data_IF_667442858430
#
_entry.id   IF_667442858430
#
_cell.length_a   1.000
_cell.length_b   1.000
_cell.length_c   1.000
_cell.angle_alpha   90.00
_cell.angle_beta   90.00
_cell.angle_gamma   90.00
#
_symmetry.space_group_name_H-M   'P 1'
#
loop_
_entity.id
_entity.type
_entity.pdbx_description
1 polymer ?
#
# COMPACT_ATOMS: atom_id res chain seq x y z
N UNK A 1 0.21 35.47 -13.55
CA UNK A 1 -0.07 34.30 -12.62
C UNK A 1 -1.59 34.32 -12.51
N UNK A 2 -1.90 32.93 -12.87
CA UNK A 2 -2.94 32.46 -12.73
C UNK A 2 -3.52 32.67 -11.43
N UNK A 3 -4.59 33.39 -11.04
CA UNK A 3 -4.86 33.56 -9.13
C UNK A 3 -5.08 31.78 -8.97
N UNK A 4 -4.83 31.46 -7.97
CA UNK A 4 -5.06 29.64 -7.17
C UNK A 4 -6.30 30.19 -6.73
N UNK A 5 -7.12 29.15 -7.04
CA UNK A 5 -8.26 28.49 -6.95
C UNK A 5 -8.63 28.49 -5.07
N UNK A 6 -9.91 29.17 -4.44
CA UNK A 6 -9.98 29.39 -3.57
C UNK A 6 -9.93 28.57 -2.34
N UNK A 7 -10.29 27.25 -2.89
CA UNK A 7 -10.12 25.77 -2.26
C UNK A 7 -8.88 25.16 -2.46
N UNK A 8 -8.24 25.89 -3.60
CA UNK A 8 -6.44 24.73 -3.38
C UNK A 8 -5.90 26.13 -2.60
N UNK A 9 -5.76 26.97 -2.30
CA UNK A 9 -5.09 27.73 -1.16
C UNK A 9 -5.49 27.25 0.24
N UNK A 10 -6.57 26.54 0.37
CA UNK A 10 -6.85 25.84 1.34
C UNK A 10 -5.84 24.37 1.79
N UNK A 11 -5.78 24.03 0.82
CA UNK A 11 -4.88 22.56 0.87
C UNK A 11 -3.54 22.88 0.37
N UNK A 12 -2.88 24.25 -0.54
CA UNK A 12 -1.89 25.33 0.51
C UNK A 12 -1.09 25.40 1.28
N UNK A 13 -1.80 25.97 2.01
CA UNK A 13 -1.84 26.54 2.87
C UNK A 13 -1.79 25.40 4.48
N UNK A 14 -2.36 24.24 4.21
CA UNK A 14 -2.27 23.43 5.25
C UNK A 14 -0.78 22.70 5.15
N UNK A 15 -0.46 22.98 6.95
CA UNK A 15 1.07 22.35 6.89
C UNK A 15 1.22 20.76 6.94
N UNK A 16 0.01 19.96 6.56
CA UNK A 16 0.25 18.70 6.56
C UNK A 16 0.41 18.21 4.96
N UNK A 17 -0.03 19.04 3.93
CA UNK A 17 0.28 18.79 2.31
C UNK A 17 1.57 18.85 1.70
N UNK A 18 1.58 17.27 1.56
CA UNK A 18 3.03 17.03 1.41
C UNK A 18 3.34 17.82 0.07
N UNK A 19 4.85 18.12 -0.35
CA UNK A 19 5.24 18.74 -1.39
C UNK A 19 5.14 18.58 -2.91
N UNK A 20 5.00 16.98 -3.21
CA UNK A 20 4.79 16.36 -4.72
C UNK A 20 3.07 17.02 -4.19
N UNK A 21 2.11 17.04 -3.68
CA UNK A 21 0.98 17.21 -3.23
C UNK A 21 0.68 19.42 -3.94
N UNK A 22 1.61 19.84 -3.20
CA UNK A 22 1.80 21.29 -3.42
C UNK A 22 2.24 21.90 -4.78
N UNK A 23 3.34 20.89 -5.58
CA UNK A 23 3.75 20.92 -6.90
C UNK A 23 2.38 20.52 -7.84
N UNK A 24 1.55 19.76 -7.38
CA UNK A 24 0.50 18.96 -8.10
C UNK A 24 -0.84 20.20 -8.88
N UNK A 25 -1.01 20.48 -7.40
CA UNK A 25 -2.29 21.63 -7.18
C UNK A 25 -1.59 22.84 -7.66
N UNK A 26 -0.47 23.35 -7.88
CA UNK A 26 -0.16 24.47 -8.52
C UNK A 26 -0.01 24.07 -10.09
N UNK A 27 0.23 23.27 -10.58
CA UNK A 27 0.41 22.50 -11.81
C UNK A 27 -1.28 22.83 -12.17
N UNK A 28 -1.87 21.83 -11.48
CA UNK A 28 -3.33 21.83 -12.05
C UNK A 28 -4.04 22.51 -11.14
N UNK A 29 -3.98 23.27 -10.95
CA UNK A 29 -5.22 24.34 -10.08
C UNK A 29 -6.73 23.48 -10.04
N UNK A 30 -6.93 23.36 -10.98
CA UNK A 30 -8.30 22.92 -11.34
C UNK A 30 -8.90 21.32 -11.91
N UNK A 31 -9.95 20.70 -11.68
CA UNK A 31 -9.63 19.09 -12.91
C UNK A 31 -10.05 19.74 -13.82
N UNK A 32 -11.09 20.79 -14.62
CA UNK A 32 -10.13 21.40 -15.78
C UNK A 32 -9.67 21.43 -16.40
N UNK A 33 -8.51 22.15 -15.70
CA UNK A 33 -6.90 22.10 -16.12
C UNK A 33 -6.15 20.94 -16.27
N UNK A 34 -6.16 20.02 -15.99
CA UNK A 34 -6.05 18.56 -15.38
C UNK A 34 -6.87 17.61 -16.38
N UNK A 35 -7.89 17.95 -17.01
CA UNK A 35 -8.56 17.62 -18.13
C UNK A 35 -7.62 17.95 -19.75
N UNK A 36 -7.55 19.08 -19.64
CA UNK A 36 -7.14 20.29 -20.80
C UNK A 36 -5.75 19.52 -20.55
N UNK A 37 -4.61 19.23 -20.31
CA UNK A 37 -3.52 18.81 -19.63
C UNK A 37 -3.48 17.18 -20.29
N UNK A 38 -4.12 16.74 -20.21
CA UNK A 38 -4.39 15.32 -20.68
C UNK A 38 -4.73 15.07 -21.98
N UNK A 39 -5.74 15.90 -22.16
CA UNK A 39 -6.07 16.18 -23.50
C UNK A 39 -5.16 16.73 -24.43
N UNK A 40 -4.38 17.25 -24.01
CA UNK A 40 -2.82 18.09 -25.38
C UNK A 40 -1.82 16.91 -25.08
N UNK A 41 -1.93 15.40 -24.55
CA UNK A 41 -1.36 14.64 -24.16
C UNK A 41 0.27 14.92 -22.90
N UNK A 42 -0.16 15.44 -22.09
CA UNK A 42 0.29 15.53 -21.26
C UNK A 42 0.16 14.45 -19.91
N UNK A 43 1.07 14.17 -19.07
CA UNK A 43 0.85 13.46 -18.30
C UNK A 43 0.53 14.04 -16.95
N UNK A 44 -0.49 13.70 -16.59
CA UNK A 44 -1.16 14.20 -15.03
C UNK A 44 -1.38 13.35 -14.28
N UNK A 45 -0.25 13.40 -12.99
CA UNK A 45 -0.01 12.12 -12.34
C UNK A 45 0.72 13.04 -10.94
N UNK A 46 0.19 12.18 -9.47
CA UNK A 46 0.80 13.04 -8.35
C UNK A 46 0.75 11.24 -7.43
N UNK A 47 2.03 11.29 -6.93
CA UNK A 47 2.21 10.07 -5.91
C UNK A 47 2.64 10.31 -4.97
N UNK A 48 2.58 9.84 -3.66
CA UNK A 48 2.74 10.05 -2.28
C UNK A 48 4.11 9.03 -1.83
N UNK A 49 5.14 9.41 -1.29
CA UNK A 49 6.28 8.54 -0.70
C UNK A 49 6.68 7.67 -1.59
N UNK A 50 7.43 8.06 -2.62
CA UNK A 50 8.26 7.18 -3.57
C UNK A 50 7.17 6.14 -4.49
N UNK A 51 5.55 6.66 -4.38
CA UNK A 51 4.94 5.54 -5.83
C UNK A 51 4.31 4.29 -4.64
N UNK A 52 4.64 4.48 -3.10
CA UNK A 52 4.06 2.89 -2.44
C UNK A 52 2.92 3.35 -1.47
N UNK A 53 2.02 4.46 -1.97
CA UNK A 53 0.72 4.47 -0.74
C UNK A 53 0.31 5.14 -1.05
N UNK A 54 -0.03 5.79 -1.89
CA UNK A 54 -0.67 6.57 -2.91
C UNK A 54 -0.69 7.25 -4.05
N UNK A 55 -1.92 7.15 -5.13
CA UNK A 55 -1.58 7.88 -6.56
C UNK A 55 -2.71 8.18 -7.03
N UNK A 56 -2.83 9.78 -7.51
CA UNK A 56 -4.03 10.24 -8.27
C UNK A 56 -2.94 10.75 -9.66
N UNK A 57 -4.67 10.32 -10.58
CA UNK A 57 -3.81 10.56 -12.12
C UNK A 57 -5.19 10.96 -12.43
N UNK A 58 -5.06 11.85 -13.93
CA UNK A 58 -5.62 11.87 -14.31
C UNK A 58 -5.70 11.96 -16.25
N UNK A 59 -6.34 10.30 -16.81
CA UNK A 59 -6.38 9.61 -18.02
C UNK A 59 -7.75 9.77 -19.00
N UNK A 60 -7.26 9.04 -19.83
CA UNK A 60 -8.16 9.37 -21.10
C UNK A 60 -8.62 7.87 -21.19
N UNK A 61 -9.64 7.11 -21.24
CA UNK A 61 -10.39 6.21 -21.21
C UNK A 61 -11.62 6.28 -22.31
N UNK A 62 -11.48 5.34 -23.69
CA UNK A 62 -12.10 5.51 -24.78
C UNK A 62 -12.48 7.14 -25.05
N UNK A 63 -11.40 8.14 -24.95
CA UNK A 63 -11.29 9.25 -25.13
C UNK A 63 -12.21 10.17 -24.13
N UNK A 64 -12.42 9.71 -23.17
CA UNK A 64 -13.34 10.22 -22.06
C UNK A 64 -12.55 10.36 -21.09
N UNK A 65 -12.33 11.72 -19.91
CA UNK A 65 -11.23 12.10 -19.00
C UNK A 65 -12.29 11.44 -17.80
N UNK A 66 -10.73 10.62 -17.12
CA UNK A 66 -11.54 9.77 -15.86
C UNK A 66 -9.95 10.30 -14.97
N UNK A 67 -10.41 10.47 -13.76
CA UNK A 67 -10.04 11.01 -12.40
C UNK A 67 -9.72 9.43 -11.94
N UNK A 68 -8.33 8.88 -11.76
CA UNK A 68 -8.37 7.59 -11.59
C UNK A 68 -7.21 7.72 -9.97
N UNK A 69 -8.03 6.81 -8.64
CA UNK A 69 -6.90 6.70 -7.68
C UNK A 69 -6.53 5.30 -7.42
N UNK A 70 -5.92 5.01 -6.76
CA UNK A 70 -4.91 4.08 -6.54
C UNK A 70 -4.46 3.92 -4.85
N UNK A 71 -4.94 2.97 -3.62
CA UNK A 71 -4.71 3.00 -2.81
C UNK A 71 -3.53 1.74 -2.90
N UNK A 72 -2.37 1.48 -1.84
CA UNK A 72 -2.04 0.34 -1.32
C UNK A 72 -1.86 0.23 0.13
N UNK A 73 -2.14 -0.96 0.62
CA UNK A 73 -1.93 -1.61 1.71
C UNK A 73 -0.82 -0.78 2.03
N UNK A 74 -0.45 -0.11 3.41
CA UNK A 74 1.05 0.08 3.86
C UNK A 74 1.49 -0.74 5.12
N UNK A 75 2.67 -0.86 5.86
CA UNK A 75 2.39 -1.39 6.75
C UNK A 75 3.05 -2.58 6.90
N UNK A 76 2.65 -3.89 7.94
CA UNK A 76 2.91 -4.94 7.88
C UNK A 76 1.86 -6.14 6.76
N UNK A 77 0.71 -5.29 6.48
CA UNK A 77 -0.35 -5.55 5.70
C UNK A 77 0.54 -6.28 4.35
N UNK A 78 1.30 -5.07 3.27
CA UNK A 78 1.95 -4.94 2.46
C UNK A 78 2.87 -5.72 2.76
N UNK A 79 3.60 -6.08 3.77
CA UNK A 79 4.93 -7.42 3.91
C UNK A 79 4.72 -8.83 3.70
N UNK A 80 2.94 -8.70 4.52
CA UNK A 80 2.43 -10.14 4.20
C UNK A 80 1.47 -10.28 3.04
N UNK A 81 1.00 -9.61 2.26
CA UNK A 81 0.42 -9.48 0.72
C UNK A 81 2.33 -9.63 -0.02
N UNK A 82 3.50 -9.35 0.36
CA UNK A 82 4.69 -9.13 -0.76
C UNK A 82 5.28 -10.41 -0.29
N UNK A 83 5.27 -10.89 0.94
CA UNK A 83 5.92 -12.31 1.69
C UNK A 83 5.00 -13.40 0.98
N UNK A 84 3.67 -13.22 1.21
CA UNK A 84 2.97 -14.60 0.26
C UNK A 84 3.06 -15.03 -0.83
N UNK A 85 3.55 -13.38 -1.91
CA UNK A 85 3.77 -13.43 -3.21
C UNK A 85 4.61 -14.39 -3.06
N UNK A 86 5.94 -13.90 -2.82
CA UNK A 86 7.35 -14.12 -2.84
C UNK A 86 7.67 -16.11 -2.50
N UNK A 87 6.92 -16.27 -1.53
CA UNK A 87 6.38 -17.70 -1.06
C UNK A 87 6.13 -18.53 -2.07
N UNK A 88 4.81 -18.03 -2.83
CA UNK A 88 4.75 -18.83 -3.90
C UNK A 88 5.13 -19.20 -4.96
N UNK A 89 4.91 -20.35 -5.28
CA UNK A 89 6.16 -21.19 -6.63
C UNK A 89 5.61 -20.42 -8.03
N UNK A 90 4.11 -20.18 -8.07
CA UNK A 90 3.72 -19.46 -9.06
C UNK A 90 3.18 -17.88 -8.87
N UNK A 91 3.84 -17.34 -10.14
CA UNK A 91 3.39 -15.85 -9.38
C UNK A 91 1.55 -15.28 -10.37
N UNK A 92 1.39 -15.95 -11.37
CA UNK A 92 0.37 -15.99 -11.82
C UNK A 92 -0.96 -16.14 -11.07
N UNK A 93 -0.84 -17.58 -10.45
CA UNK A 93 -1.62 -18.06 -9.13
C UNK A 93 -1.50 -17.33 -7.83
N UNK A 94 -0.24 -16.92 -7.79
CA UNK A 94 -0.24 -16.35 -6.36
C UNK A 94 -0.92 -14.72 -6.65
N UNK A 95 -0.98 -13.82 -7.85
CA UNK A 95 -1.12 -13.24 -7.85
C UNK A 95 -2.95 -12.89 -7.90
N UNK A 96 -3.53 -13.86 -8.57
CA UNK A 96 -4.63 -14.29 -8.51
C UNK A 96 -5.42 -14.66 -7.18
N UNK A 97 -4.82 -15.13 -6.24
CA UNK A 97 -5.60 -15.50 -5.09
C UNK A 97 -5.37 -14.31 -3.93
N UNK A 98 -4.37 -13.54 -4.32
CA UNK A 98 -4.03 -11.71 -3.34
C UNK A 98 -4.80 -11.13 -3.81
N UNK A 99 -5.36 -11.39 -5.11
CA UNK A 99 -6.27 -10.01 -6.05
C UNK A 99 -7.56 -10.76 -4.98
N UNK A 100 -7.72 -11.88 -5.26
CA UNK A 100 -9.53 -12.44 -4.24
C UNK A 100 -9.18 -12.15 -3.01
N UNK A 101 -7.65 -12.33 -2.20
CA UNK A 101 -8.04 -12.42 -0.87
C UNK A 101 -7.90 -10.69 -0.15
N UNK A 102 -7.54 -9.87 -0.77
CA UNK A 102 -7.35 -8.43 -0.52
C UNK A 102 -8.44 -7.87 0.04
N UNK A 103 -10.04 -7.69 -0.28
CA UNK A 103 -10.72 -7.11 0.25
C UNK A 103 -11.12 -8.21 2.06
N UNK A 104 -10.68 -8.71 2.02
CA UNK A 104 -10.70 -9.79 3.22
C UNK A 104 -9.40 -9.06 4.20
N UNK A 105 -8.71 -8.37 3.86
CA UNK A 105 -7.84 -8.20 4.98
C UNK A 105 -8.15 -6.50 5.26
N UNK A 106 -10.00 -5.88 4.61
CA UNK A 106 -10.31 -4.80 4.91
C UNK A 106 -11.22 -5.30 6.29
N UNK A 107 -11.78 -4.70 7.09
CA UNK A 107 -13.14 -4.27 7.89
C UNK A 107 -14.28 -4.70 7.11
N UNK A 108 -15.00 -5.66 8.06
CA UNK A 108 -16.08 -6.39 7.04
C UNK A 108 -17.50 -5.02 6.62
N UNK A 109 -17.33 -4.38 6.94
CA UNK A 109 -18.07 -2.60 6.80
C UNK A 109 -17.49 -1.75 5.80
N UNK A 110 -16.84 -1.74 5.06
CA UNK A 110 -16.11 -1.51 4.35
C UNK A 110 -16.63 -1.38 2.82
N UNK A 111 -17.35 0.35 1.90
CA UNK A 111 -17.93 -0.29 1.13
C UNK A 111 -16.90 0.02 -0.04
N UNK A 112 -16.98 -1.49 -0.95
CA UNK A 112 -16.41 -1.71 -2.38
C UNK A 112 -16.62 -1.16 -3.31
N UNK A 113 -18.19 -0.75 -3.16
CA UNK A 113 -18.76 -0.18 -4.75
C UNK A 113 -18.34 0.56 -5.77
N UNK A 114 -17.73 0.20 -6.84
CA UNK A 114 -17.02 0.53 -7.53
C UNK A 114 -15.33 0.77 -7.55
N UNK A 115 -14.67 0.19 -6.45
CA UNK A 115 -13.02 -0.13 -6.40
C UNK A 115 -13.15 -1.38 -6.98
N UNK A 116 -11.95 -1.69 -7.92
CA UNK A 116 -11.15 -2.10 -8.36
C UNK A 116 -10.17 -2.72 -7.48
N UNK A 117 -10.18 -3.98 -6.91
CA UNK A 117 -8.67 -5.07 -6.60
C UNK A 117 -7.74 -5.04 -7.49
N UNK A 118 -6.49 -4.35 -7.82
CA UNK A 118 -5.33 -4.22 -8.64
C UNK A 118 -4.38 -4.57 -8.22
N UNK A 119 -3.48 -4.93 -9.75
CA UNK A 119 -2.10 -5.26 -9.43
C UNK A 119 -1.36 -4.68 -10.47
N UNK A 120 -0.23 -4.03 -9.43
CA UNK A 120 0.54 -2.77 -10.53
C UNK A 120 2.09 -2.87 -10.91
N UNK A 121 3.38 -2.80 -11.84
CA UNK A 121 4.48 -3.09 -11.29
C UNK A 121 4.42 -2.57 -9.98
N UNK A 122 5.86 -2.97 -9.21
CA UNK A 122 6.95 -2.52 -8.22
C UNK A 122 7.93 -1.92 -8.84
N UNK A 123 8.68 -1.50 -7.59
CA UNK A 123 10.07 -1.15 -7.66
C UNK A 123 10.64 -1.82 -7.39
N UNK A 124 10.25 -3.05 -6.13
CA UNK A 124 11.03 -3.71 -5.47
C UNK A 124 10.68 -5.17 -6.12
N UNK A 125 10.97 -6.77 -5.26
CA UNK A 125 10.62 -7.60 -5.14
C UNK A 125 9.29 -8.40 -5.91
N UNK A 126 8.24 -7.87 -5.86
CA UNK A 126 6.90 -8.17 -5.96
C UNK A 126 6.13 -6.77 -6.69
N UNK A 127 5.23 -6.81 -7.51
CA UNK A 127 4.16 -6.52 -7.86
C UNK A 127 3.34 -5.62 -6.57
N UNK A 128 2.85 -4.65 -6.41
CA UNK A 128 1.94 -3.64 -5.83
C UNK A 128 0.53 -4.06 -5.74
N UNK A 129 -0.01 -4.38 -4.91
CA UNK A 129 -1.48 -5.04 -4.49
C UNK A 129 -2.18 -3.64 -3.90
N UNK A 130 -3.35 -3.45 -4.27
CA UNK A 130 -3.87 -2.25 -3.99
C UNK A 130 -5.34 -2.03 -4.47
N UNK A 131 -6.30 -1.15 -4.15
CA UNK A 131 -7.42 -0.92 -4.29
C UNK A 131 -7.33 0.65 -5.46
N UNK A 132 -8.01 0.21 -6.55
CA UNK A 132 -8.32 1.31 -7.46
C UNK A 132 -9.60 2.00 -7.74
N UNK A 133 -9.79 3.33 -7.52
CA UNK A 133 -11.16 3.79 -7.95
C UNK A 133 -11.27 5.00 -9.49
N UNK A 134 -11.79 4.74 -10.35
CA UNK A 134 -12.33 5.45 -11.23
C UNK A 134 -13.28 6.42 -11.09
N UNK A 135 -13.46 7.73 -11.29
CA UNK A 135 -14.38 8.82 -11.42
C UNK A 135 -14.58 9.38 -12.96
N UNK A 136 -15.19 9.58 -13.49
CA UNK A 136 -15.50 10.59 -14.92
C UNK A 136 -15.49 11.93 -14.50
N UNK A 137 -14.53 12.61 -15.19
CA UNK A 137 -14.40 14.01 -14.62
C UNK A 137 -15.58 14.70 -15.32
N UNK A 138 -16.24 14.42 -15.89
CA UNK A 138 -17.66 15.23 -16.88
C UNK A 138 -18.43 15.80 -15.81
N UNK A 139 -18.38 17.18 -15.89
CA UNK A 139 -18.87 17.83 -15.16
C UNK A 139 -18.48 18.54 -13.81
N UNK A 140 -17.07 17.71 -13.06
CA UNK A 140 -16.06 18.50 -12.42
C UNK A 140 -15.11 19.62 -13.01
N UNK A 141 -15.54 20.64 -12.23
CA UNK A 141 -14.32 21.85 -12.41
C UNK A 141 -13.47 21.86 -11.38
N UNK A 142 -13.68 21.91 -10.01
CA UNK A 142 -12.47 22.16 -8.90
C UNK A 142 -12.26 20.75 -8.57
N UNK A 143 -10.99 20.81 -7.93
CA UNK A 143 -11.09 19.75 -6.92
C UNK A 143 -11.45 19.55 -5.47
N UNK A 144 -12.34 20.26 -5.39
CA UNK A 144 -13.47 20.22 -4.36
C UNK A 144 -15.07 19.83 -4.78
N UNK A 145 -15.58 19.62 -5.90
CA UNK A 145 -16.12 19.34 -6.88
C UNK A 145 -15.90 17.36 -6.49
N UNK A 146 -14.68 17.57 -6.65
CA UNK A 146 -13.78 15.45 -7.27
C UNK A 146 -14.27 15.01 -5.43
N UNK A 147 -13.56 16.28 -4.51
CA UNK A 147 -13.59 15.44 -3.13
C UNK A 147 -15.03 15.54 -2.92
N UNK A 148 -15.80 15.76 -2.81
CA UNK A 148 -17.20 16.26 -2.12
C UNK A 148 -17.94 14.89 -2.33
N UNK A 149 -17.49 13.90 -3.80
CA UNK A 149 -17.43 12.57 -4.20
C UNK A 149 -17.43 11.45 -3.18
N UNK A 150 -16.34 12.07 -2.36
CA UNK A 150 -15.92 10.81 -1.31
C UNK A 150 -14.83 9.50 -1.94
N UNK A 151 -14.26 10.06 -3.30
CA UNK A 151 -14.30 8.87 -4.27
C UNK A 151 -13.49 7.37 -3.08
N UNK A 152 -13.00 7.92 -2.11
CA UNK A 152 -12.04 6.86 -1.00
C UNK A 152 -12.80 6.84 -0.27
N UNK A 153 -13.71 7.53 0.60
CA UNK A 153 -14.90 7.20 1.49
C UNK A 153 -14.10 6.96 2.64
N UNK A 154 -14.56 5.75 3.10
CA UNK A 154 -13.98 5.05 4.18
C UNK A 154 -12.44 4.90 3.79
N UNK A 155 -12.47 3.88 3.30
CA UNK A 155 -11.25 2.72 2.66
C UNK A 155 -9.73 4.00 2.94
N UNK A 156 -9.67 5.28 2.66
CA UNK A 156 -9.18 6.38 2.92
C UNK A 156 -8.37 6.14 4.41
N UNK A 157 -9.36 6.13 5.46
CA UNK A 157 -8.98 6.21 6.50
C UNK A 157 -8.31 4.93 7.45
N UNK A 158 -8.69 4.07 6.15
CA UNK A 158 -8.54 2.62 6.61
C UNK A 158 -7.14 2.24 5.89
N UNK A 159 -6.85 2.48 4.93
CA UNK A 159 -5.17 2.53 4.40
C UNK A 159 -4.40 3.49 4.88
N UNK A 160 -4.94 4.80 5.31
CA UNK A 160 -4.24 5.95 6.05
C UNK A 160 -3.32 5.40 7.39
N UNK A 161 -1.78 6.36 7.11
CA UNK A 161 -1.20 5.55 8.98
C UNK A 161 -2.05 6.48 9.47
N UNK A 162 -2.87 7.39 9.46
CA UNK A 162 -3.64 8.01 10.80
C UNK A 162 -5.10 7.47 11.13
N UNK A 163 -5.44 6.63 11.14
CA UNK A 163 -6.18 5.37 11.00
C UNK A 163 -6.45 5.12 12.91
N UNK A 164 -7.81 5.94 12.90
CA UNK A 164 -8.36 5.63 14.58
C UNK A 164 -9.27 4.76 15.07
N UNK A 165 -8.80 3.54 14.43
CA UNK A 165 -9.50 2.18 15.13
C UNK A 165 -10.08 1.41 14.10
N UNK A 166 -10.04 1.17 12.51
CA UNK A 166 -10.40 0.40 11.43
C UNK A 166 -9.21 0.23 11.14
N UNK A 167 -8.09 -0.09 11.25
CA UNK A 167 -6.90 -0.59 10.44
C UNK A 167 -7.76 -2.15 9.13
N UNK A 168 -6.76 -1.87 8.36
CA UNK A 168 -6.69 -3.50 7.57
C UNK A 168 -5.99 -3.94 8.70
N UNK A 169 -6.30 -5.43 8.68
CA UNK A 169 -5.46 -6.38 9.45
C UNK A 169 -4.11 -6.63 8.78
N UNK A 170 -3.23 -6.55 10.00
CA UNK A 170 -1.72 -6.57 10.18
C UNK A 170 -1.04 -7.85 10.92
N UNK A 171 -0.27 -8.29 10.55
CA UNK A 171 0.84 -8.95 11.41
C UNK A 171 0.11 -10.84 11.05
N UNK A 172 -0.22 -11.39 12.40
CA UNK A 172 -0.79 -13.04 12.26
C UNK A 172 -2.12 -12.69 11.86
N UNK A 173 -2.42 -11.27 11.94
CA UNK A 173 -4.22 -11.67 11.16
C UNK A 173 -4.12 -11.44 9.45
N UNK A 174 -3.32 -10.85 9.29
CA UNK A 174 -3.04 -10.88 7.70
C UNK A 174 -2.92 -12.03 7.35
N UNK A 175 -1.34 -12.66 7.97
CA UNK A 175 -1.48 -13.89 7.41
C UNK A 175 -2.07 -14.53 7.35
N UNK A 176 -3.17 -14.92 8.58
CA UNK A 176 -4.31 -15.97 8.64
C UNK A 176 -5.11 -15.96 7.60
N UNK A 177 -5.80 -14.63 7.72
CA UNK A 177 -6.28 -14.31 6.33
C UNK A 177 -5.91 -14.89 4.72
N UNK A 178 -4.64 -14.49 4.49
CA UNK A 178 -4.22 -14.92 3.79
C UNK A 178 -3.90 -16.16 3.43
N UNK A 179 -3.37 -17.08 4.17
CA UNK A 179 -3.69 -18.64 3.96
C UNK A 179 -4.77 -19.40 4.38
N UNK A 180 -6.11 -18.85 4.75
CA UNK A 180 -7.23 -19.03 4.73
C UNK A 180 -7.88 -18.96 3.16
N UNK A 181 -6.84 -18.11 2.21
CA UNK A 181 -7.31 -17.91 0.96
C UNK A 181 -6.23 -18.64 -0.15
N UNK A 182 -5.60 -19.66 0.21
CA UNK A 182 -4.82 -20.89 -0.21
C UNK A 182 -3.13 -20.06 -0.33
N UNK A 183 -2.48 -19.26 0.27
CA UNK A 183 -1.37 -18.56 -0.12
C UNK A 183 -0.84 -18.88 0.75
N UNK A 184 0.76 -19.19 0.60
CA UNK A 184 1.71 -19.63 1.50
C UNK A 184 1.98 -18.57 1.90
N UNK A 185 1.84 -17.61 2.93
CA UNK A 185 1.92 -16.80 4.40
C UNK A 185 2.41 -17.81 5.62
N UNK A 186 3.52 -16.97 6.07
CA UNK A 186 4.24 -17.32 7.53
C UNK A 186 4.56 -16.22 8.07
N UNK A 187 3.90 -16.49 9.54
CA UNK A 187 4.53 -15.45 10.45
C UNK A 187 5.29 -15.86 11.28
N UNK A 188 6.37 -14.99 11.78
CA UNK A 188 7.11 -15.03 13.06
C UNK A 188 6.59 -15.35 14.14
N UNK A 189 6.58 -16.70 14.51
CA UNK A 189 6.20 -17.40 15.94
C UNK A 189 6.10 -15.83 17.34
N UNK A 190 7.15 -15.36 17.27
CA UNK A 190 7.55 -14.32 18.41
C UNK A 190 6.94 -12.85 17.96
N UNK A 191 7.41 -12.43 17.03
CA UNK A 191 6.30 -11.24 16.97
C UNK A 191 5.30 -10.80 15.53
N UNK A 192 4.94 -12.04 15.40
CA UNK A 192 3.89 -12.48 14.23
C UNK A 192 4.44 -11.40 13.10
N UNK A 193 5.32 -11.36 12.88
CA UNK A 193 5.76 -10.50 11.26
C UNK A 193 6.05 -11.21 10.09
N UNK A 194 5.26 -10.75 9.25
CA UNK A 194 5.61 -11.59 8.17
C UNK A 194 6.63 -12.08 7.18
N UNK A 195 6.65 -13.26 7.02
CA UNK A 195 8.36 -14.07 6.63
C UNK A 195 8.24 -14.14 5.22
N UNK A 196 9.25 -14.09 4.86
CA UNK A 196 10.14 -15.09 3.38
C UNK A 196 11.42 -15.54 3.64
N UNK A 197 11.54 -16.61 2.77
CA UNK A 197 13.12 -17.37 3.08
C UNK A 197 13.14 -17.13 1.51
N UNK A 198 12.40 -16.68 0.90
CA UNK A 198 13.09 -16.06 -1.01
C UNK A 198 13.53 -14.43 -1.10
N UNK A 199 14.22 -13.89 0.11
CA UNK A 199 14.76 -12.40 -0.21
C UNK A 199 15.97 -12.95 -1.22
N UNK A 200 16.51 -12.26 -2.23
CA UNK A 200 17.35 -12.45 -2.77
C UNK A 200 19.04 -11.75 -1.83
N UNK A 201 18.94 -11.01 -0.95
CA UNK A 201 20.08 -10.70 -0.13
C UNK A 201 19.93 -11.78 0.79
N UNK A 202 19.07 -12.78 1.19
CA UNK A 202 19.16 -13.49 2.23
C UNK A 202 18.44 -14.78 1.95
N UNK A 203 19.05 -15.67 0.69
CA UNK A 203 18.57 -16.66 0.35
C UNK A 203 18.32 -18.21 1.53
N UNK A 204 17.25 -18.20 1.41
CA UNK A 204 16.75 -19.12 2.56
C UNK A 204 16.68 -19.39 4.13
N UNK A 205 17.01 -18.16 4.46
CA UNK A 205 16.61 -17.32 5.76
C UNK A 205 15.65 -16.58 5.98
N UNK A 206 14.77 -17.04 6.87
CA UNK A 206 13.30 -16.48 7.24
C UNK A 206 13.96 -14.87 7.65
N UNK A 207 13.40 -14.12 6.78
CA UNK A 207 13.23 -12.73 6.91
C UNK A 207 12.22 -11.57 6.96
N UNK A 208 11.73 -10.62 7.57
CA UNK A 208 10.50 -9.49 6.96
C UNK A 208 11.10 -8.37 6.05
N UNK A 209 10.31 -7.93 5.83
CA UNK A 209 10.91 -6.89 4.78
C UNK A 209 11.17 -5.63 4.52
N UNK A 210 10.30 -4.90 6.30
CA UNK A 210 10.70 -3.88 6.77
C UNK A 210 11.90 -4.01 7.23
N UNK A 211 13.20 -4.80 7.39
CA UNK A 211 14.79 -4.96 7.80
C UNK A 211 15.25 -4.88 6.34
N UNK A 212 15.80 -4.10 6.06
CA UNK A 212 17.02 -4.28 5.23
C UNK A 212 18.29 -4.77 5.91
N UNK A 213 17.88 -5.11 7.16
CA UNK A 213 19.62 -4.81 7.79
C UNK A 213 19.72 -6.44 8.00
N UNK A 214 18.43 -7.52 7.86
CA UNK A 214 18.90 -9.08 7.86
C UNK A 214 17.53 -9.70 9.06
N UNK A 215 17.97 -11.14 9.45
CA UNK A 215 16.50 -11.55 10.10
C UNK A 215 16.96 -11.17 11.50
N UNK A 216 16.64 -10.10 11.96
CA UNK A 216 16.23 -9.31 13.13
C UNK A 216 14.95 -9.51 13.87
N UNK A 217 14.50 -10.20 14.78
CA UNK A 217 13.40 -10.31 15.29
C UNK A 217 13.51 -9.31 16.97
N UNK A 218 12.38 -8.51 16.88
CA UNK A 218 12.50 -7.58 17.99
C UNK A 218 11.77 -8.40 19.43
N UNK A 219 11.36 -9.48 19.05
CA UNK A 219 10.99 -10.06 20.41
C UNK A 219 12.01 -11.27 20.75
N UNK A 220 13.29 -11.22 20.04
CA UNK A 220 14.03 -11.85 20.70
C UNK A 220 14.66 -11.65 21.80
N UNK A 221 15.19 -12.64 22.66
CA UNK A 221 15.34 -12.34 24.09
C UNK A 221 16.66 -12.68 23.49
N UNK A 222 17.47 -11.08 23.50
CA UNK A 222 18.81 -11.23 23.08
C UNK A 222 19.35 -11.58 24.38
N UNK A 223 20.51 -12.57 24.41
CA UNK A 223 21.37 -13.01 25.76
C UNK A 223 22.28 -11.65 26.04
N UNK A 224 22.77 -11.07 25.13
CA UNK A 224 23.49 -9.72 24.99
C UNK A 224 22.66 -8.71 25.27
N UNK A 225 21.64 -8.63 25.38
CA UNK A 225 20.85 -7.47 26.13
C UNK A 225 21.21 -6.08 27.42
N UNK A 226 22.07 -6.43 27.76
CA UNK A 226 23.08 -5.96 28.67
C UNK A 226 23.95 -5.16 28.38
N UNK A 227 24.38 -5.53 27.23
CA UNK A 227 25.93 -4.98 26.72
C UNK A 227 25.65 -3.89 26.00
N UNK A 228 27.07 -2.91 25.72
CA UNK A 228 26.21 -1.54 25.30
C UNK A 228 25.76 -1.38 24.09
N UNK A 229 25.04 -0.25 23.87
CA UNK A 229 24.48 -0.44 22.61
C UNK A 229 25.53 -0.49 21.07
N UNK A 230 26.15 0.05 21.37
CA UNK A 230 27.34 -0.20 19.96
C UNK A 230 27.87 -1.73 19.75
N UNK A 231 28.56 -2.73 20.91
CA UNK A 231 28.37 -4.00 21.03
C UNK A 231 27.05 -4.96 20.58
N UNK A 232 25.90 -3.96 21.06
CA UNK A 232 24.41 -5.13 20.56
C UNK A 232 23.56 -4.51 18.78
N UNK A 233 24.12 -3.60 18.84
CA UNK A 233 23.71 -2.88 17.58
C UNK A 233 23.99 -3.98 16.37
N UNK A 234 23.27 -5.55 16.19
CA UNK A 234 23.62 -5.86 14.93
C UNK A 234 22.86 -7.59 15.35
N UNK A 235 22.53 -7.35 16.97
CA UNK A 235 22.39 -9.22 17.33
C UNK A 235 20.87 -9.06 18.06
N UNK A 236 19.87 -8.66 17.02
CA UNK A 236 18.24 -9.09 17.16
C UNK A 236 18.63 -10.71 16.70
N UNK A 237 18.01 -11.81 17.34
CA UNK A 237 18.11 -12.98 16.53
C UNK A 237 17.27 -13.75 15.82
N UNK A 238 17.37 -14.35 14.74
CA UNK A 238 15.96 -14.55 13.82
C UNK A 238 15.41 -14.53 13.78
N UNK A 239 14.42 -14.30 13.03
CA UNK A 239 13.27 -14.91 12.99
C UNK A 239 12.74 -16.21 12.73
N UNK A 240 12.06 -16.69 13.83
CA UNK A 240 10.92 -18.28 13.81
C UNK A 240 10.00 -18.08 12.93
N UNK A 241 9.48 -18.70 11.97
CA UNK A 241 8.15 -19.17 10.92
C UNK A 241 7.71 -20.27 12.39
N UNK A 242 6.27 -19.64 11.92
CA UNK A 242 5.38 -20.40 12.87
C UNK A 242 5.26 -21.88 12.46
N UNK A 243 5.52 -22.74 13.12
CA UNK A 243 5.49 -24.41 12.56
C UNK A 243 4.47 -24.77 12.11
N UNK A 244 2.93 -24.25 12.63
CA UNK A 244 1.61 -24.32 11.87
C UNK A 244 1.72 -23.59 10.41
N UNK A 245 2.59 -22.52 10.18
CA UNK A 245 2.26 -21.75 9.11
C UNK A 245 3.27 -22.87 7.81
N UNK A 246 3.53 -23.31 8.10
CA UNK A 246 4.60 -24.44 7.37
C UNK A 246 4.18 -25.59 6.77
N UNK A 247 2.92 -25.23 7.33
CA UNK A 247 2.22 -26.94 6.59
C UNK A 247 1.65 -26.74 5.70
N UNK A 248 1.18 -27.38 4.41
CA UNK A 248 0.90 -26.77 3.07
C UNK A 248 -0.92 -26.62 3.25
N UNK A 249 -1.01 -25.43 2.99
CA UNK A 249 -2.06 -24.82 2.75
C UNK A 249 -3.11 -25.98 1.86
N UNK A 250 -4.18 -26.43 2.15
CA UNK A 250 -4.74 -27.25 1.97
C UNK A 250 -6.35 -26.93 0.95
#
# INVERSE_FOLDING_TARGET
MTEVPPDIAEYLASPDTLPEWVRFYRAYPTVTAAVQAVGNGESVAVFTSEHTAYGQQVILIDGKPVIEVVLYPNSQAREALVTAYLNHSDPETATAAILHALPHLLPEDIDLTGIDCVVEPGNGLAPRFGFRRRVFAAGLHTWRDYDELHPLGELYQVLSWHSTGHNIAEGTEAVSILRSHGLPAVGCEACGEPLTNRHPAWPGTWVCLAEEYGPRCDAFDDPFRELHELDAAGIGGPHDPSTSDLEPVT
#
